data_IF_188897627139
#
_entry.id   IF_188897627139
#
_cell.length_a   1.000
_cell.length_b   1.000
_cell.length_c   1.000
_cell.angle_alpha   90.00
_cell.angle_beta   90.00
_cell.angle_gamma   90.00
#
_symmetry.space_group_name_H-M   'P 1'
#
loop_
_entity.id
_entity.type
_entity.pdbx_description
1 polymer ?
#
# COMPACT_ATOMS: atom_id res chain seq x y z
N UNK A 1 -20.67 24.18 33.40
CA UNK A 1 -20.37 22.81 32.59
C UNK A 1 -20.62 22.48 30.85
N UNK A 2 -22.33 22.71 30.82
CA UNK A 2 -22.74 22.51 29.63
C UNK A 2 -22.46 23.44 28.65
N UNK A 3 -22.25 24.65 29.09
CA UNK A 3 -22.14 25.94 27.67
C UNK A 3 -20.31 25.62 27.02
N UNK A 4 -19.44 24.87 27.82
CA UNK A 4 -18.45 24.79 26.74
C UNK A 4 -18.07 23.37 26.17
N UNK A 5 -19.20 22.27 26.53
CA UNK A 5 -19.49 21.47 25.29
C UNK A 5 -20.16 21.78 24.27
N UNK A 6 -21.30 22.51 24.64
CA UNK A 6 -21.91 23.19 23.74
C UNK A 6 -21.07 23.83 22.96
N UNK A 7 -20.13 24.98 23.04
CA UNK A 7 -19.24 25.16 21.91
C UNK A 7 -18.17 24.44 21.51
N UNK A 8 -17.45 23.52 22.26
CA UNK A 8 -17.31 22.19 21.13
C UNK A 8 -17.98 21.71 20.20
N UNK A 9 -18.66 20.83 20.44
CA UNK A 9 -20.23 20.36 19.87
C UNK A 9 -19.88 21.19 18.36
N UNK A 10 -20.55 22.84 18.75
CA UNK A 10 -20.60 23.51 18.10
C UNK A 10 -19.31 23.82 16.61
N UNK A 11 -17.90 23.90 17.08
CA UNK A 11 -17.22 24.44 16.51
C UNK A 11 -16.88 22.78 15.60
N UNK A 12 -16.76 21.94 16.62
CA UNK A 12 -16.90 20.19 15.56
C UNK A 12 -17.81 20.06 14.55
N UNK A 13 -18.78 20.47 14.63
CA UNK A 13 -19.77 20.20 13.64
C UNK A 13 -19.65 21.17 12.39
N UNK A 14 -19.38 22.59 12.98
CA UNK A 14 -18.90 23.36 11.75
C UNK A 14 -17.28 23.25 10.46
N UNK A 15 -16.93 22.49 11.54
CA UNK A 15 -15.58 22.40 10.77
C UNK A 15 -16.03 20.99 10.39
N UNK A 16 -16.45 19.76 10.39
CA UNK A 16 -16.53 18.65 10.26
C UNK A 16 -17.68 18.38 8.87
N UNK A 17 -18.26 20.03 8.81
CA UNK A 17 -19.70 20.39 7.31
C UNK A 17 -18.45 21.23 6.79
N UNK A 18 -17.04 21.42 6.63
CA UNK A 18 -16.51 22.17 6.02
C UNK A 18 -16.31 21.42 4.76
N UNK A 19 -16.16 22.05 3.56
CA UNK A 19 -16.05 20.77 1.95
C UNK A 19 -14.96 21.36 2.55
N UNK A 20 -13.39 20.05 2.45
CA UNK A 20 -12.31 19.95 2.41
C UNK A 20 -11.19 20.23 4.00
N UNK A 21 -12.38 19.75 5.12
CA UNK A 21 -11.69 19.49 6.15
C UNK A 21 -11.07 18.68 6.58
N UNK A 22 -11.36 17.47 5.22
CA UNK A 22 -10.60 16.38 5.12
C UNK A 22 -9.58 15.70 3.70
N UNK A 23 -8.35 16.69 4.09
CA UNK A 23 -7.86 16.53 2.68
C UNK A 23 -6.97 15.10 2.49
N UNK A 24 -6.94 14.27 1.81
CA UNK A 24 -6.41 13.18 1.09
C UNK A 24 -4.80 13.25 0.22
N UNK A 25 -3.97 13.14 1.45
CA UNK A 25 -2.46 13.63 1.12
C UNK A 25 -1.68 11.84 0.69
N UNK A 26 -1.17 12.19 -0.51
CA UNK A 26 -0.10 10.88 -0.24
C UNK A 26 0.67 10.53 0.95
N UNK A 27 0.91 9.53 1.65
CA UNK A 27 1.74 8.93 2.90
C UNK A 27 2.88 9.20 2.38
N UNK A 28 3.73 10.14 3.25
CA UNK A 28 4.64 10.92 3.45
C UNK A 28 6.09 9.97 3.52
N UNK A 29 7.30 9.83 2.92
CA UNK A 29 8.74 9.05 3.32
C UNK A 29 8.44 9.17 4.92
N UNK A 30 9.82 8.43 5.73
CA UNK A 30 9.42 8.39 6.65
C UNK A 30 10.78 9.68 7.41
N UNK A 31 11.22 10.35 6.37
CA UNK A 31 12.53 11.22 6.72
C UNK A 31 11.63 12.59 6.67
N UNK A 32 10.46 12.80 6.04
CA UNK A 32 9.93 14.06 5.71
C UNK A 32 9.75 15.00 7.18
N UNK A 33 8.47 13.53 7.90
CA UNK A 33 8.47 14.54 9.25
C UNK A 33 9.25 14.68 10.33
N UNK A 34 10.07 13.91 10.64
CA UNK A 34 11.58 14.26 11.35
C UNK A 34 12.49 15.60 10.45
N UNK A 35 12.45 15.52 9.44
CA UNK A 35 13.10 17.07 8.70
C UNK A 35 12.36 18.21 9.12
N UNK A 36 10.63 18.02 8.84
CA UNK A 36 9.87 18.98 9.07
C UNK A 36 9.77 19.62 10.44
N UNK A 37 9.77 18.44 11.66
CA UNK A 37 9.92 19.00 12.92
C UNK A 37 11.23 20.15 12.74
N UNK A 38 12.33 19.21 12.57
CA UNK A 38 13.94 20.10 12.90
C UNK A 38 13.54 21.25 12.89
N UNK A 39 12.77 21.61 11.00
CA UNK A 39 12.77 23.06 11.08
C UNK A 39 12.24 23.78 11.34
N UNK A 40 11.21 23.39 11.77
CA UNK A 40 10.38 23.67 12.17
C UNK A 40 10.64 24.52 14.40
N UNK A 41 11.17 23.43 15.13
CA UNK A 41 11.90 23.63 15.77
C UNK A 41 12.70 24.58 15.93
N UNK A 42 14.16 24.37 14.74
CA UNK A 42 14.92 25.65 14.58
C UNK A 42 14.32 26.69 14.21
N UNK A 43 13.37 27.16 13.31
CA UNK A 43 12.88 28.02 12.95
C UNK A 43 12.12 29.05 14.46
N UNK A 44 11.57 28.20 15.31
CA UNK A 44 11.08 28.73 16.58
C UNK A 44 12.33 29.00 17.60
N UNK A 45 13.65 27.96 18.41
CA UNK A 45 14.48 28.22 19.09
C UNK A 45 15.64 29.25 18.62
N UNK A 46 16.16 29.44 17.13
CA UNK A 46 17.35 29.69 16.96
C UNK A 46 16.78 31.63 16.28
N UNK A 47 17.53 32.30 17.05
CA UNK A 47 17.28 33.63 16.65
C UNK A 47 18.67 34.51 15.89
N UNK A 48 18.39 35.41 14.74
CA UNK A 48 19.41 35.75 13.98
C UNK A 48 19.37 35.18 12.67
N UNK A 49 20.49 35.29 12.30
CA UNK A 49 20.56 35.43 10.51
C UNK A 49 20.77 33.30 10.31
N UNK A 50 20.78 32.91 11.28
CA UNK A 50 20.64 31.56 10.91
C UNK A 50 19.22 30.71 10.66
N UNK A 51 18.13 31.47 11.69
CA UNK A 51 17.18 30.90 11.52
C UNK A 51 16.38 30.83 10.41
N UNK A 52 17.04 31.40 9.41
CA UNK A 52 16.37 31.38 8.10
C UNK A 52 17.28 29.23 7.37
N UNK A 53 17.81 28.92 8.11
CA UNK A 53 17.85 27.30 7.79
C UNK A 53 16.20 26.59 8.03
N UNK A 54 15.91 27.26 9.28
CA UNK A 54 14.57 26.41 9.46
C UNK A 54 13.92 26.50 8.16
N UNK A 55 13.32 27.43 7.38
CA UNK A 55 12.22 26.87 6.78
C UNK A 55 13.02 26.73 5.12
N UNK A 56 14.28 26.78 5.05
CA UNK A 56 14.98 25.73 3.92
C UNK A 56 14.90 24.28 3.86
N UNK A 57 15.05 23.97 5.81
CA UNK A 57 14.72 22.79 5.77
C UNK A 57 13.29 22.20 5.58
N UNK A 58 12.43 23.01 5.88
CA UNK A 58 10.65 22.63 5.79
C UNK A 58 10.47 22.45 4.04
N UNK A 59 11.29 23.62 3.21
CA UNK A 59 11.21 23.44 1.94
C UNK A 59 11.38 22.31 1.14
N UNK A 60 12.91 21.73 1.71
CA UNK A 60 13.47 20.35 0.96
C UNK A 60 12.39 19.48 1.72
N UNK A 61 11.70 19.02 2.70
CA UNK A 61 11.47 18.21 3.55
C UNK A 61 9.86 17.98 2.40
N UNK A 62 9.43 19.09 2.13
CA UNK A 62 8.08 18.82 1.07
C UNK A 62 8.69 18.94 -0.61
N UNK A 63 10.05 19.18 -0.92
CA UNK A 63 10.39 18.40 -1.87
C UNK A 63 10.63 16.93 -2.16
N UNK A 64 10.99 16.88 -0.93
CA UNK A 64 11.21 15.30 -0.92
C UNK A 64 9.95 14.51 -1.27
N UNK A 65 8.48 14.94 -0.21
CA UNK A 65 7.39 14.30 -0.30
C UNK A 65 6.86 14.40 -1.78
N UNK A 66 7.06 15.39 -2.66
CA UNK A 66 6.82 15.39 -3.85
C UNK A 66 7.22 14.76 -4.68
N UNK A 67 8.74 14.05 -4.29
CA UNK A 67 9.25 13.17 -5.09
C UNK A 67 8.96 11.95 -4.87
N UNK A 68 8.57 11.54 -3.90
CA UNK A 68 8.54 10.04 -3.14
C UNK A 68 7.91 9.13 -3.92
N UNK A 69 8.62 8.06 -4.77
CA UNK A 69 8.04 6.93 -5.59
C UNK A 69 6.69 6.36 -4.54
N UNK A 70 5.66 5.71 -5.51
CA UNK A 70 4.87 4.74 -5.02
C UNK A 70 4.91 3.48 -5.45
N UNK A 71 4.49 2.67 -4.81
CA UNK A 71 4.68 1.36 -5.12
C UNK A 71 4.03 0.93 -6.68
N UNK A 72 4.21 0.08 -7.64
CA UNK A 72 3.45 0.71 -8.26
C UNK A 72 2.74 -1.50 -8.45
N UNK A 73 2.67 -1.82 -7.82
CA UNK A 73 1.85 -3.08 -7.29
C UNK A 73 2.53 -3.31 -5.85
N UNK A 74 1.14 -3.89 -5.36
CA UNK A 74 0.77 -4.08 -4.13
C UNK A 74 -0.17 -4.90 -3.83
N UNK A 75 0.53 -6.09 -2.90
CA UNK A 75 0.34 -7.40 -3.22
C UNK A 75 -0.36 -7.59 -1.18
N UNK A 76 -1.42 -8.01 -1.10
CA UNK A 76 -1.90 -8.22 0.30
C UNK A 76 -1.63 -9.66 1.05
N UNK A 77 -0.65 -9.43 2.50
CA UNK A 77 -0.37 -10.25 3.22
C UNK A 77 -1.01 -11.70 2.64
N UNK A 78 -2.22 -11.86 2.69
CA UNK A 78 -2.77 -13.17 2.41
C UNK A 78 -3.39 -13.72 1.56
N UNK A 79 -2.59 -12.61 0.48
CA UNK A 79 -2.92 -12.73 -0.96
C UNK A 79 -4.42 -12.54 -1.86
N UNK A 80 -5.33 -11.59 -0.76
CA UNK A 80 -6.86 -11.44 -1.01
C UNK A 80 -6.58 -10.75 -1.72
N UNK A 81 -6.01 -9.46 -1.92
CA UNK A 81 -6.22 -8.30 -2.82
C UNK A 81 -4.71 -7.85 -3.50
N UNK A 82 -4.85 -7.76 -4.79
CA UNK A 82 -3.59 -7.22 -5.71
C UNK A 82 -3.94 -5.39 -6.18
N UNK A 83 -3.09 -4.79 -6.45
CA UNK A 83 -3.53 -3.55 -6.59
C UNK A 83 -2.43 -2.77 -6.94
N UNK A 84 -2.43 -2.30 -8.34
CA UNK A 84 -1.79 -2.11 -9.54
C UNK A 84 -1.94 -0.72 -9.81
N UNK A 85 -0.72 0.24 -9.79
CA UNK A 85 -0.54 1.52 -10.39
C UNK A 85 -1.22 1.85 -11.61
N UNK A 86 -1.90 2.72 -12.02
CA UNK A 86 -2.55 3.40 -13.43
C UNK A 86 -2.33 4.93 -13.51
N UNK A 87 -3.01 5.31 -14.60
CA UNK A 87 -2.54 6.64 -14.39
C UNK A 87 -4.11 6.97 -14.30
N UNK A 88 -4.88 6.64 -13.48
CA UNK A 88 -6.19 7.13 -13.24
C UNK A 88 -6.05 6.80 -11.67
N UNK A 89 -5.00 6.36 -11.17
CA UNK A 89 -5.05 5.84 -9.51
C UNK A 89 -4.74 4.41 -9.73
N UNK A 90 -4.79 3.75 -8.32
CA UNK A 90 -4.55 2.92 -7.99
C UNK A 90 -6.07 2.12 -8.39
N UNK A 91 -5.72 0.76 -9.15
CA UNK A 91 -6.48 -0.52 -9.52
C UNK A 91 -6.72 -1.58 -9.04
N UNK A 92 -7.60 -1.66 -7.98
CA UNK A 92 -7.78 -3.11 -7.37
C UNK A 92 -8.51 -4.39 -8.03
N UNK A 93 -7.81 -5.54 -8.33
CA UNK A 93 -8.38 -6.77 -8.55
C UNK A 93 -9.74 -7.23 -8.04
N UNK A 94 -10.35 -6.53 -6.91
CA UNK A 94 -11.49 -6.75 -6.46
C UNK A 94 -12.45 -5.92 -5.78
N UNK A 95 -13.71 -6.02 -6.22
CA UNK A 95 -14.72 -4.96 -5.98
C UNK A 95 -15.22 -5.11 -4.79
N UNK A 96 -15.44 -5.96 -4.07
CA UNK A 96 -15.75 -6.33 -2.38
C UNK A 96 -14.60 -7.52 -2.23
N UNK A 97 -14.45 -7.48 -0.44
CA UNK A 97 -13.98 -8.04 0.16
C UNK A 97 -12.43 -7.17 0.54
N UNK A 98 -11.66 -7.76 1.90
CA UNK A 98 -10.46 -6.77 1.57
C UNK A 98 -10.72 -5.92 2.16
N UNK A 99 -11.77 -5.00 2.15
CA UNK A 99 -11.97 -3.62 2.47
C UNK A 99 -10.94 -2.29 3.37
N UNK A 100 -10.45 -3.46 4.14
CA UNK A 100 -9.46 -2.82 5.42
C UNK A 100 -8.04 -2.09 4.25
N UNK A 101 -7.81 -3.29 3.87
CA UNK A 101 -6.05 -3.56 2.80
C UNK A 101 -6.39 -2.38 2.08
N UNK A 102 -7.98 -2.75 1.03
CA UNK A 102 -7.86 -1.35 0.39
C UNK A 102 -7.74 -0.17 0.24
N UNK A 103 -8.75 0.40 1.40
CA UNK A 103 -9.02 1.55 2.48
C UNK A 103 -7.24 1.79 2.84
N UNK A 104 -6.50 1.23 3.21
CA UNK A 104 -5.64 1.34 3.61
C UNK A 104 -4.47 2.31 2.58
N UNK A 105 -4.35 1.17 1.86
CA UNK A 105 -3.56 2.02 0.14
C UNK A 105 -4.00 2.76 -1.00
N UNK A 106 -5.78 2.75 -0.29
CA UNK A 106 -5.99 4.22 -1.19
C UNK A 106 -5.92 5.22 -0.61
N UNK A 107 -5.97 5.50 0.60
CA UNK A 107 -5.61 6.46 1.64
C UNK A 107 -4.30 6.89 1.41
N UNK A 108 -3.09 6.03 1.47
CA UNK A 108 -1.66 5.75 1.77
C UNK A 108 -1.10 6.66 -0.10
N UNK A 109 -2.11 6.33 -0.89
CA UNK A 109 -2.15 6.98 -1.93
C UNK A 109 -2.74 8.32 -2.24
N UNK A 110 -3.24 8.65 -1.09
CA UNK A 110 -4.07 9.92 -1.32
C UNK A 110 -5.60 9.89 -2.23
N UNK A 111 -6.09 8.99 -2.36
CA UNK A 111 -6.89 8.48 -3.00
C UNK A 111 -8.73 8.44 -2.21
N UNK A 112 -9.54 8.89 -2.36
CA UNK A 112 -10.80 9.00 -1.20
C UNK A 112 -11.84 8.40 -1.96
N UNK A 113 -11.05 7.45 -2.82
CA UNK A 113 -11.98 6.67 -3.89
C UNK A 113 -12.74 5.26 -3.00
N UNK A 114 -13.60 4.88 -3.37
CA UNK A 114 -14.58 3.48 -3.04
C UNK A 114 -13.60 2.41 -3.85
N UNK A 115 -13.92 1.26 -2.81
CA UNK A 115 -12.59 -0.29 -3.43
C UNK A 115 -13.19 -0.54 -4.98
N UNK A 116 -15.01 -0.57 -5.25
CA UNK A 116 -15.39 -0.88 -6.04
C UNK A 116 -15.30 0.41 -7.16
N UNK A 117 -15.18 1.33 -7.26
CA UNK A 117 -14.97 2.47 -7.82
C UNK A 117 -13.47 1.75 -9.07
N UNK A 118 -12.26 1.68 -7.66
CA UNK A 118 -11.03 1.89 -7.99
C UNK A 118 -10.66 0.15 -8.84
N UNK A 119 -11.66 -0.31 -8.62
CA UNK A 119 -11.61 -2.14 -8.95
C UNK A 119 -12.18 -2.28 -10.59
N UNK A 120 -13.09 -1.05 -11.04
CA UNK A 120 -13.44 -0.98 -12.19
C UNK A 120 -12.44 -0.10 -13.25
N UNK A 121 -11.12 0.48 -12.78
CA UNK A 121 -9.82 1.15 -13.35
C UNK A 121 -9.03 -0.25 -13.89
N UNK A 122 -9.72 -1.99 -13.37
CA UNK A 122 -8.98 -2.74 -13.87
C UNK A 122 -8.83 -3.86 -15.10
N UNK A 123 -9.70 -2.54 -15.71
CA UNK A 123 -10.25 -3.09 -17.04
C UNK A 123 -11.49 -4.69 -17.39
N UNK A 124 -11.23 -5.09 -18.01
CA UNK A 124 -12.31 -6.83 -18.58
C UNK A 124 -11.33 -7.45 -18.05
N UNK A 125 -11.83 -8.55 -17.32
CA UNK A 125 -11.03 -10.31 -17.24
C UNK A 125 -11.77 -11.28 -16.96
N UNK A 126 -11.05 -12.38 -17.15
CA UNK A 126 -12.08 -13.59 -16.70
C UNK A 126 -12.66 -13.53 -15.26
N UNK A 127 -13.42 -13.99 -15.01
CA UNK A 127 -14.15 -14.21 -14.12
C UNK A 127 -13.51 -15.10 -12.91
N UNK A 128 -12.70 -14.47 -11.54
CA UNK A 128 -11.89 -15.03 -10.81
C UNK A 128 -10.27 -15.07 -11.29
N UNK A 129 -9.74 -14.51 -12.55
CA UNK A 129 -8.68 -14.26 -12.92
C UNK A 129 -8.19 -12.60 -12.82
N UNK A 130 -7.23 -12.38 -12.63
CA UNK A 130 -6.97 -10.98 -12.93
C UNK A 130 -5.88 -10.60 -13.57
N UNK A 131 -5.33 -10.08 -14.58
CA UNK A 131 -4.12 -10.26 -15.37
C UNK A 131 -3.49 -8.33 -15.61
N UNK A 132 -2.52 -7.93 -14.64
CA UNK A 132 -1.60 -6.86 -15.44
C UNK A 132 -0.47 -6.87 -15.47
N UNK A 133 -0.29 -6.17 -16.55
CA UNK A 133 1.42 -6.05 -17.27
C UNK A 133 1.73 -4.97 -16.04
N UNK A 134 3.15 -4.68 -16.01
CA UNK A 134 3.76 -3.90 -14.82
C UNK A 134 5.14 -4.23 -15.54
N UNK A 135 5.43 -2.85 -16.64
CA UNK A 135 6.82 -3.19 -17.01
C UNK A 135 7.19 -4.66 -17.59
N UNK A 136 8.30 -5.42 -17.19
CA UNK A 136 8.49 -6.36 -17.83
C UNK A 136 7.78 -7.71 -17.33
N UNK A 137 6.95 -7.71 -16.00
CA UNK A 137 6.44 -8.65 -15.67
C UNK A 137 4.93 -8.45 -15.77
N UNK A 138 4.43 -10.13 -15.84
CA UNK A 138 2.85 -9.76 -15.78
C UNK A 138 2.15 -10.43 -14.66
N UNK A 139 1.48 -10.02 -14.15
CA UNK A 139 0.99 -10.05 -12.41
C UNK A 139 -0.45 -11.16 -12.52
N UNK A 140 -0.56 -12.40 -12.77
CA UNK A 140 -1.63 -12.96 -12.59
C UNK A 140 -2.43 -13.10 -10.82
N UNK A 141 -3.84 -12.54 -11.03
CA UNK A 141 -4.48 -12.73 -9.33
C UNK A 141 -5.60 -14.08 -9.63
N UNK A 142 -5.18 -14.54 -9.34
CA UNK A 142 -6.18 -16.22 -9.14
C UNK A 142 -7.41 -15.28 -7.93
N UNK A 143 -8.28 -15.57 -7.56
CA UNK A 143 -9.45 -15.34 -6.95
C UNK A 143 -10.27 -16.69 -6.48
N UNK A 144 -9.71 -17.10 -5.69
CA UNK A 144 -10.34 -18.73 -5.05
C UNK A 144 -10.28 -19.62 -5.47
N UNK A 145 -10.81 -20.29 -4.71
CA UNK A 145 -10.26 -22.55 -5.50
C UNK A 145 -10.60 -22.44 -7.11
N UNK A 146 -11.78 -22.51 -7.59
CA UNK A 146 -12.00 -22.37 -9.04
C UNK A 146 -10.76 -22.10 -9.65
N UNK A 147 -10.48 -20.71 -9.31
CA UNK A 147 -9.45 -19.84 -10.16
C UNK A 147 -7.98 -20.79 -10.50
N UNK A 148 -7.04 -21.14 -9.09
CA UNK A 148 -6.26 -21.81 -9.15
C UNK A 148 -6.74 -23.54 -9.57
N UNK A 149 -7.47 -23.93 -9.75
CA UNK A 149 -7.62 -25.05 -10.10
C UNK A 149 -7.34 -25.16 -11.68
N UNK A 150 -8.23 -24.26 -12.13
CA UNK A 150 -8.51 -23.71 -13.78
C UNK A 150 -6.92 -23.03 -14.32
N UNK A 151 -6.26 -22.85 -13.31
CA UNK A 151 -4.62 -22.50 -13.50
C UNK A 151 -3.85 -23.36 -14.15
N UNK A 152 -3.57 -23.46 -15.89
CA UNK A 152 -2.74 -24.91 -15.46
C UNK A 152 -1.27 -24.87 -15.20
N UNK A 153 -0.72 -23.70 -16.19
CA UNK A 153 0.89 -23.23 -16.34
C UNK A 153 0.76 -22.08 -16.42
N UNK A 154 1.89 -21.47 -15.74
CA UNK A 154 3.02 -20.00 -15.90
C UNK A 154 3.92 -19.63 -17.28
N UNK A 155 4.36 -18.80 -17.11
CA UNK A 155 5.35 -18.39 -17.76
C UNK A 155 6.32 -17.88 -16.79
N UNK A 156 7.58 -17.75 -17.51
CA UNK A 156 9.13 -17.25 -16.35
C UNK A 156 9.30 -16.12 -16.45
N UNK A 157 8.76 -15.06 -16.79
CA UNK A 157 7.74 -13.64 -16.38
C UNK A 157 6.65 -13.29 -16.09
N UNK A 158 5.68 -14.57 -15.28
CA UNK A 158 4.23 -14.05 -14.61
C UNK A 158 5.00 -14.59 -13.41
N UNK A 159 4.21 -13.43 -12.38
CA UNK A 159 4.12 -13.67 -10.85
C UNK A 159 2.60 -13.61 -10.45
N UNK A 160 2.55 -14.88 -9.88
CA UNK A 160 1.06 -15.26 -9.64
C UNK A 160 0.85 -15.43 -8.30
N UNK A 161 -0.58 -14.64 -7.54
CA UNK A 161 -0.72 -14.35 -6.82
C UNK A 161 -2.44 -15.65 -6.76
N UNK A 162 -1.86 -15.88 -6.09
CA UNK A 162 -3.18 -17.07 -5.24
C UNK A 162 -3.79 -16.50 -4.28
N UNK A 163 -5.17 -16.34 -4.08
CA UNK A 163 -5.90 -15.91 -2.77
C UNK A 163 -6.68 -16.82 -1.95
N UNK A 164 -5.65 -18.42 -1.95
CA UNK A 164 -6.00 -19.73 -1.58
C UNK A 164 -4.61 -20.16 -1.55
N UNK A 165 -4.37 -21.17 -0.33
CA UNK A 165 -3.31 -21.68 -0.07
C UNK A 165 -2.88 -22.79 -1.26
N UNK A 166 -1.91 -22.95 -2.12
CA UNK A 166 -1.70 -23.83 -3.23
C UNK A 166 -0.77 -24.95 -3.17
N UNK A 167 -0.91 -26.17 -3.33
CA UNK A 167 0.53 -27.04 -3.40
C UNK A 167 0.54 -27.39 -4.57
N UNK A 168 0.32 -26.78 -5.70
CA UNK A 168 0.54 -26.84 -7.31
C UNK A 168 1.54 -26.40 -8.00
N UNK A 169 2.19 -27.17 -8.31
CA UNK A 169 3.72 -26.74 -9.05
C UNK A 169 2.94 -26.35 -10.24
N UNK A 170 3.22 -24.99 -10.52
CA UNK A 170 2.24 -24.29 -11.83
C UNK A 170 3.81 -24.05 -13.24
N UNK A 171 5.08 -24.30 -12.59
CA UNK A 171 6.18 -24.34 -13.77
C UNK A 171 7.16 -23.36 -13.05
N UNK A 172 7.58 -22.47 -13.88
CA UNK A 172 9.11 -22.13 -13.91
C UNK A 172 8.19 -20.41 -13.55
N UNK A 173 7.29 -20.41 -12.87
CA UNK A 173 6.64 -18.50 -12.21
C UNK A 173 7.58 -18.50 -10.73
N UNK A 174 6.92 -17.37 -10.29
CA UNK A 174 7.02 -17.30 -8.93
C UNK A 174 5.92 -16.75 -8.32
N UNK A 175 5.47 -17.88 -7.39
CA UNK A 175 4.11 -17.53 -7.20
C UNK A 175 3.88 -17.55 -5.51
N UNK A 176 3.19 -16.63 -4.96
CA UNK A 176 2.76 -16.30 -3.69
C UNK A 176 1.45 -16.29 -3.48
N UNK A 177 1.06 -17.27 -2.83
CA UNK A 177 -0.05 -17.76 -2.13
C UNK A 177 -0.44 -17.44 -0.22
N UNK A 178 -0.84 -17.81 0.19
CA UNK A 178 -1.02 -16.92 1.59
C UNK A 178 -0.35 -17.80 2.13
N UNK A 179 0.19 -19.30 2.33
CA UNK A 179 1.20 -19.88 2.89
C UNK A 179 2.62 -19.23 2.66
N UNK A 180 2.91 -18.74 1.72
CA UNK A 180 4.29 -17.73 1.41
C UNK A 180 4.14 -16.33 2.10
N UNK A 181 3.33 -15.99 1.46
CA UNK A 181 3.32 -14.73 2.23
C UNK A 181 2.66 -14.52 3.73
N UNK A 182 2.82 -15.21 4.14
CA UNK A 182 2.82 -15.29 5.83
C UNK A 182 3.98 -15.10 6.33
N UNK A 183 5.21 -15.69 5.71
CA UNK A 183 6.64 -15.37 5.70
C UNK A 183 6.60 -13.75 5.03
N UNK A 184 6.72 -13.09 4.06
CA UNK A 184 7.12 -12.21 3.82
C UNK A 184 6.18 -10.76 4.48
N UNK A 185 4.87 -11.08 4.30
CA UNK A 185 4.24 -9.97 4.69
C UNK A 185 3.37 -9.62 3.37
N UNK A 186 3.05 -8.63 3.28
CA UNK A 186 2.83 -8.01 2.13
C UNK A 186 3.98 -7.38 1.01
N UNK A 187 3.72 -7.43 0.40
CA UNK A 187 4.60 -7.08 -0.82
C UNK A 187 4.73 -6.02 -1.63
N UNK A 188 5.48 -4.84 -1.87
CA UNK A 188 5.31 -3.63 -2.90
C UNK A 188 6.32 -3.90 -3.51
N UNK A 189 6.22 -3.68 -4.70
CA UNK A 189 6.97 -3.62 -6.18
C UNK A 189 7.39 -2.01 -6.23
N UNK A 190 8.77 -2.01 -6.16
CA UNK A 190 8.88 -0.44 -6.88
C UNK A 190 9.72 -0.57 -8.27
N UNK A 191 9.77 0.39 -9.48
CA UNK A 191 10.65 0.63 -10.70
C UNK A 191 11.72 1.71 -10.26
N UNK A 192 13.02 0.91 -9.80
CA UNK A 192 14.29 1.37 -10.18
C UNK A 192 15.31 1.56 -11.30
N UNK A 193 14.85 2.86 -11.95
CA UNK A 193 14.96 2.59 -13.77
C UNK A 193 14.41 1.77 -14.36
N UNK A 194 14.67 0.57 -14.83
CA UNK A 194 14.26 -0.59 -15.28
C UNK A 194 14.86 -1.59 -14.47
N UNK A 195 14.91 -1.69 -13.44
CA UNK A 195 14.67 -2.70 -12.17
C UNK A 195 13.61 -2.96 -11.61
N UNK A 196 13.14 -3.83 -11.39
CA UNK A 196 12.04 -4.41 -10.32
C UNK A 196 12.48 -4.61 -9.16
N UNK A 197 11.88 -3.80 -7.76
CA UNK A 197 12.62 -4.10 -6.56
C UNK A 197 11.55 -4.32 -6.10
N UNK A 198 11.47 -5.72 -5.15
CA UNK A 198 10.43 -6.18 -4.53
C UNK A 198 10.96 -5.58 -2.78
N UNK A 199 9.80 -4.98 -2.08
CA UNK A 199 10.16 -4.93 -0.62
C UNK A 199 9.22 -5.34 0.13
N UNK A 200 9.46 -6.46 0.51
CA UNK A 200 8.41 -7.10 2.04
C UNK A 200 8.48 -6.33 2.75
N UNK A 201 6.72 -6.60 3.76
CA UNK A 201 6.56 -6.00 4.91
C UNK A 201 7.49 -6.51 5.91
N UNK A 202 8.19 -7.44 6.01
CA UNK A 202 9.47 -8.21 7.20
C UNK A 202 10.46 -6.78 6.67
N UNK A 203 11.03 -6.94 5.60
CA UNK A 203 12.24 -5.90 5.08
C UNK A 203 11.93 -4.27 5.82
N UNK A 204 11.03 -4.17 5.56
CA UNK A 204 10.74 -3.13 6.68
C UNK A 204 10.54 -2.83 8.42
N UNK A 205 10.23 -4.25 8.71
CA UNK A 205 9.90 -4.29 10.38
C UNK A 205 10.50 -5.29 10.80
N UNK A 206 11.83 -5.49 10.24
CA UNK A 206 12.63 -6.57 10.63
C UNK A 206 12.09 -7.82 11.14
N UNK A 207 12.48 -8.42 11.77
CA UNK A 207 12.48 -10.10 12.42
C UNK A 207 12.34 -9.72 13.80
N UNK A 208 10.86 -9.57 14.35
CA UNK A 208 10.62 -9.43 15.65
C UNK A 208 9.90 -10.64 16.36
N UNK A 209 9.80 -10.94 17.61
CA UNK A 209 9.55 -12.39 17.88
C UNK A 209 8.27 -12.52 17.94
N UNK A 210 7.19 -11.31 17.60
CA UNK A 210 5.88 -11.55 17.49
C UNK A 210 5.49 -11.86 16.30
N UNK A 211 6.36 -11.37 14.87
CA UNK A 211 6.00 -11.75 13.96
C UNK A 211 6.54 -13.35 13.03
N UNK A 212 7.02 -14.04 13.91
CA UNK A 212 7.43 -15.02 13.23
C UNK A 212 5.99 -16.39 13.88
N UNK A 213 5.36 -16.41 12.34
CA UNK A 213 4.63 -17.32 12.79
C UNK A 213 4.84 -19.17 13.16
N UNK A 214 4.58 -19.20 14.36
CA UNK A 214 4.91 -20.47 14.60
C UNK A 214 4.80 -21.34 14.00
N UNK A 215 5.93 -22.45 13.41
CA UNK A 215 6.01 -23.60 12.75
C UNK A 215 4.98 -24.07 13.56
N UNK A 216 4.15 -25.08 13.40
CA UNK A 216 3.68 -26.32 13.56
C UNK A 216 4.61 -27.36 13.60
N UNK A 217 4.56 -27.83 14.76
CA UNK A 217 5.67 -28.57 15.35
C UNK A 217 4.62 -29.63 14.70
N UNK A 218 5.56 -30.73 14.27
CA UNK A 218 4.96 -31.69 13.56
C UNK A 218 4.38 -32.76 15.30
N UNK A 219 2.99 -32.58 15.54
CA UNK A 219 2.63 -33.44 16.72
C UNK A 219 3.20 -34.65 16.42
N UNK A 220 4.26 -35.29 17.64
CA UNK A 220 4.82 -36.29 17.74
C UNK A 220 3.33 -37.34 17.89
#
# INVERSE_FOLDING_TARGET
MGFGLRWILLVAGYVADFEGAKGYVARPSPLVLPMLSIGALWLILWQGRLRNFGPIMMAASFMIWASDDRPLVLIAENGSLLGVMTDQGRALSKEKGAGFVARNWLENDGDPSLQSVTASLWGTGMKGMKVAQVGAYEFVHLIGKKAVFEFDRCQSDQIVIASVETQRDFGNCTVHDPKTLRNSGSIGLYLQGDEAVFITARDISGDRIWSAWPSKQPSK
#
